data_IF_345649759094
#
_entry.id   IF_345649759094
#
_cell.length_a   1.000
_cell.length_b   1.000
_cell.length_c   1.000
_cell.angle_alpha   90.00
_cell.angle_beta   90.00
_cell.angle_gamma   90.00
#
_symmetry.space_group_name_H-M   'P 1'
#
loop_
_entity.id
_entity.type
_entity.pdbx_description
1 polymer ?
#
# COMPACT_ATOMS: atom_id res chain seq x y z
N UNK A 1 10.33 0.93 11.75
CA UNK A 1 10.48 2.39 11.52
C UNK A 1 9.41 2.19 10.03
N UNK A 2 10.32 1.29 9.66
CA UNK A 2 9.26 1.20 7.97
C UNK A 2 7.89 1.64 7.65
N UNK A 3 6.94 0.45 8.61
CA UNK A 3 6.11 0.54 8.71
C UNK A 3 5.42 1.82 8.36
N UNK A 4 5.84 2.79 9.79
CA UNK A 4 5.47 4.33 10.36
C UNK A 4 5.45 4.98 8.97
N UNK A 5 6.56 5.19 7.89
CA UNK A 5 7.34 6.06 7.49
C UNK A 5 6.43 5.91 6.12
N UNK A 6 6.23 4.52 5.74
CA UNK A 6 5.08 3.99 4.70
C UNK A 6 3.86 4.47 4.96
N UNK A 7 3.13 3.99 6.00
CA UNK A 7 2.02 4.66 6.35
C UNK A 7 1.58 5.91 6.34
N UNK A 8 2.46 7.18 6.95
CA UNK A 8 2.45 8.61 6.67
C UNK A 8 2.32 9.17 5.38
N UNK A 9 3.30 8.73 4.67
CA UNK A 9 3.34 8.81 3.12
C UNK A 9 2.07 8.26 2.17
N UNK A 10 1.53 7.57 2.68
CA UNK A 10 0.63 6.58 1.52
C UNK A 10 -1.01 7.07 2.72
N UNK A 11 -0.79 7.83 3.31
CA UNK A 11 -2.15 8.29 3.81
C UNK A 11 -2.27 9.72 3.76
N UNK A 12 -1.53 10.60 3.56
CA UNK A 12 -1.28 11.90 2.83
C UNK A 12 -1.71 12.00 1.33
N UNK A 13 -1.01 10.60 0.69
CA UNK A 13 -1.74 10.74 -0.70
C UNK A 13 -3.22 10.07 -1.23
N UNK A 14 -3.28 9.22 -0.24
CA UNK A 14 -5.04 8.52 -0.17
C UNK A 14 -5.59 8.23 1.29
N UNK A 15 -6.32 9.66 1.60
CA UNK A 15 -7.12 9.64 2.59
C UNK A 15 -8.20 9.30 2.91
N UNK A 16 -8.74 8.81 1.65
CA UNK A 16 -10.24 8.18 1.49
C UNK A 16 -10.19 6.59 1.23
N UNK A 17 -9.32 5.58 1.71
CA UNK A 17 -8.86 5.12 1.16
C UNK A 17 -9.78 3.57 1.89
N UNK A 18 -10.13 2.75 1.85
CA UNK A 18 -10.75 2.14 2.21
C UNK A 18 -11.11 0.36 1.91
N UNK A 19 -11.28 -0.37 2.65
CA UNK A 19 -11.66 -1.83 2.40
C UNK A 19 -12.65 -1.65 1.63
N UNK A 20 -12.31 -2.91 0.30
CA UNK A 20 -13.62 -3.06 -0.87
C UNK A 20 -13.25 -4.59 -1.52
N UNK A 21 -13.86 -5.47 0.25
CA UNK A 21 -13.73 -6.98 -0.30
C UNK A 21 -13.16 -7.76 0.75
N UNK A 22 -13.01 -8.97 0.33
CA UNK A 22 -12.83 -9.81 1.46
C UNK A 22 -11.35 -9.92 1.54
N UNK A 23 -10.52 -10.17 2.56
CA UNK A 23 -9.07 -10.15 2.80
C UNK A 23 -9.09 -11.29 2.60
N UNK A 24 -7.65 -11.98 2.07
CA UNK A 24 -6.62 -13.09 1.89
C UNK A 24 -5.96 -13.46 3.12
N UNK A 25 -5.60 -14.12 3.93
CA UNK A 25 -5.20 -14.77 4.40
C UNK A 25 -3.64 -14.96 3.96
N UNK A 26 -2.84 -15.17 4.63
CA UNK A 26 -1.09 -15.93 3.96
C UNK A 26 -1.35 -16.92 4.39
N UNK A 27 -1.15 -18.37 4.24
CA UNK A 27 -1.14 -19.74 4.66
C UNK A 27 0.68 -20.46 4.76
N UNK A 28 1.15 -19.43 6.08
CA UNK A 28 2.16 -19.88 6.87
C UNK A 28 2.29 -20.61 7.75
N UNK A 29 2.97 -21.67 8.10
CA UNK A 29 2.93 -21.82 9.52
C UNK A 29 4.06 -21.14 10.44
N UNK A 30 4.72 -19.75 9.73
CA UNK A 30 5.75 -19.39 10.76
C UNK A 30 5.29 -17.88 10.86
N UNK A 31 4.10 -17.12 10.34
CA UNK A 31 3.87 -15.78 9.99
C UNK A 31 2.73 -15.52 9.98
N UNK A 32 1.80 -14.85 10.60
CA UNK A 32 0.49 -14.26 10.29
C UNK A 32 0.70 -13.32 9.44
N UNK A 33 -0.26 -13.46 8.04
CA UNK A 33 -0.02 -12.17 7.22
C UNK A 33 -1.07 -12.42 6.36
N UNK A 34 -1.43 -11.13 6.10
CA UNK A 34 -2.37 -10.87 4.74
C UNK A 34 -1.82 -10.74 3.51
N UNK A 35 -2.00 -11.57 2.55
CA UNK A 35 -1.48 -11.96 1.26
C UNK A 35 -2.28 -10.71 0.34
N UNK A 36 -3.50 -10.36 0.19
CA UNK A 36 -4.02 -9.24 -0.44
C UNK A 36 -5.55 -8.53 0.43
N UNK A 37 -5.12 -7.56 0.22
CA UNK A 37 -6.27 -6.66 0.92
C UNK A 37 -6.93 -5.93 -0.25
N UNK A 38 -7.75 -5.98 -0.81
CA UNK A 38 -8.81 -5.80 -1.68
C UNK A 38 -9.18 -3.83 -1.37
N UNK A 39 -8.82 -2.79 -1.65
CA UNK A 39 -8.91 -1.20 -1.71
C UNK A 39 -9.66 -0.33 -2.34
N UNK A 40 -10.54 0.51 -2.49
CA UNK A 40 -10.95 1.25 -2.67
C UNK A 40 -10.66 3.03 -2.55
N UNK A 41 -10.20 3.59 -3.17
CA UNK A 41 -9.63 5.25 -3.10
C UNK A 41 -10.09 5.71 -4.16
N UNK A 42 -9.83 7.02 -4.32
CA UNK A 42 -10.74 7.93 -5.14
C UNK A 42 -9.31 8.39 -6.09
N UNK A 43 -9.34 8.05 -7.40
CA UNK A 43 -7.88 8.25 -8.19
C UNK A 43 -7.04 9.68 -8.24
N UNK A 44 -5.95 9.44 -8.08
CA UNK A 44 -5.11 10.48 -7.65
C UNK A 44 -3.49 10.41 -9.05
N UNK A 45 -3.06 12.01 -8.92
CA UNK A 45 -2.21 11.94 -9.96
C UNK A 45 -0.75 10.78 -10.44
N UNK A 46 -0.56 10.43 -10.78
CA UNK A 46 0.31 9.37 -11.12
C UNK A 46 1.77 10.12 -10.29
N UNK A 47 2.52 9.09 -9.17
CA UNK A 47 3.75 9.70 -9.09
C UNK A 47 4.48 9.10 -9.89
N UNK A 48 5.26 10.14 -10.69
CA UNK A 48 5.89 10.17 -11.81
C UNK A 48 7.25 9.25 -11.17
N UNK A 49 7.87 8.23 -11.72
CA UNK A 49 9.53 7.70 -11.25
C UNK A 49 10.29 8.51 -11.29
N UNK A 50 10.78 9.63 -10.85
CA UNK A 50 12.28 9.69 -11.30
C UNK A 50 13.21 8.64 -11.72
N UNK A 51 13.79 8.53 -13.06
CA UNK A 51 14.34 7.49 -13.02
C UNK A 51 15.57 8.43 -12.96
N UNK A 52 16.47 7.17 -12.17
CA UNK A 52 17.93 8.48 -11.96
C UNK A 52 18.73 8.19 -13.02
N UNK A 53 19.24 9.60 -13.36
CA UNK A 53 19.74 9.66 -15.03
C UNK A 53 21.72 8.43 -14.75
N UNK A 54 21.85 7.78 -14.89
CA UNK A 54 22.60 6.86 -15.15
C UNK A 54 23.77 7.93 -14.96
N UNK A 55 24.32 7.48 -14.00
CA UNK A 55 25.94 8.29 -13.84
C UNK A 55 27.02 7.04 -14.17
#
# INVERSE_FOLDING_TARGET
>A
MEIKVMFEHLLDRLPDIRQDGEMQRLRSPFINGVKHLPVAFSPVAPVTPVTPAAA
#
